data_IF_440407722272
#
_entry.id   IF_440407722272
#
_cell.length_a   1.000
_cell.length_b   1.000
_cell.length_c   1.000
_cell.angle_alpha   90.00
_cell.angle_beta   90.00
_cell.angle_gamma   90.00
#
_symmetry.space_group_name_H-M   'P 1'
#
loop_
_entity.id
_entity.type
_entity.pdbx_description
1 polymer ?
#
# COMPACT_ATOMS: atom_id res chain seq x y z
N UNK A 1 5.01 -27.08 16.80
CA UNK A 1 5.68 -26.39 15.39
C UNK A 1 5.74 -27.20 14.81
N UNK A 2 5.08 -26.55 13.42
CA UNK A 2 4.79 -27.86 12.57
C UNK A 2 4.32 -26.86 11.27
N UNK A 3 4.55 -27.07 9.79
CA UNK A 3 4.52 -26.49 8.39
C UNK A 3 2.95 -26.00 8.28
N UNK A 4 2.39 -25.42 8.25
CA UNK A 4 1.11 -24.57 7.69
C UNK A 4 1.23 -24.83 6.02
N UNK A 5 0.91 -25.87 5.43
CA UNK A 5 1.23 -26.41 3.83
C UNK A 5 -0.39 -26.38 3.51
N UNK A 6 -0.72 -25.75 2.00
CA UNK A 6 -1.74 -25.44 1.67
C UNK A 6 -1.42 -26.05 0.28
N UNK A 7 -2.05 -27.37 -0.34
CA UNK A 7 -1.86 -27.36 -1.93
C UNK A 7 -2.79 -26.29 -2.53
N UNK A 8 -2.42 -25.87 -3.59
CA UNK A 8 -2.60 -25.48 -4.99
C UNK A 8 -2.99 -26.26 -5.95
N UNK A 9 -3.64 -26.22 -6.48
CA UNK A 9 -4.65 -26.78 -7.50
C UNK A 9 -4.46 -25.73 -9.10
N UNK A 10 -3.24 -26.47 -9.53
CA UNK A 10 -3.22 -25.73 -11.29
C UNK A 10 -1.74 -26.00 -11.85
N UNK A 11 -1.11 -25.25 -12.40
CA UNK A 11 0.25 -26.02 -13.63
C UNK A 11 1.52 -24.99 -12.64
N UNK A 12 2.39 -25.77 -12.86
CA UNK A 12 3.61 -25.35 -12.48
C UNK A 12 3.74 -23.61 -12.53
N UNK A 13 3.75 -22.92 -11.19
CA UNK A 13 3.95 -21.64 -11.19
C UNK A 13 2.65 -21.22 -10.83
N UNK A 14 1.53 -21.60 -10.55
CA UNK A 14 0.38 -21.36 -9.31
C UNK A 14 0.44 -20.53 -8.39
N UNK A 15 1.35 -21.04 -7.55
CA UNK A 15 1.43 -20.59 -6.68
C UNK A 15 2.15 -19.53 -6.53
N UNK A 16 3.08 -19.73 -7.43
CA UNK A 16 3.73 -18.26 -7.72
C UNK A 16 2.89 -17.37 -7.87
N UNK A 17 2.15 -17.37 -9.05
CA UNK A 17 1.03 -16.59 -9.43
C UNK A 17 0.30 -15.85 -8.17
N UNK A 18 -0.33 -16.51 -7.59
CA UNK A 18 -1.09 -16.62 -6.55
C UNK A 18 -0.27 -15.82 -5.26
N UNK A 19 0.85 -15.94 -5.12
CA UNK A 19 1.47 -14.85 -4.34
C UNK A 19 1.85 -13.66 -4.62
N UNK A 20 2.08 -13.38 -6.38
CA UNK A 20 1.98 -12.21 -6.98
C UNK A 20 1.18 -11.32 -6.70
N UNK A 21 0.03 -12.16 -7.05
CA UNK A 21 -1.06 -11.38 -7.38
C UNK A 21 -1.97 -10.46 -5.82
N UNK A 22 -2.15 -11.88 -4.88
CA UNK A 22 -2.25 -11.26 -3.29
C UNK A 22 -1.15 -10.00 -2.93
N UNK A 23 -0.16 -10.29 -3.30
CA UNK A 23 1.25 -9.09 -2.52
C UNK A 23 1.12 -8.10 -3.82
N UNK A 24 0.35 -8.09 -4.83
CA UNK A 24 0.06 -7.00 -5.45
C UNK A 24 -1.30 -6.40 -5.48
N UNK A 25 -2.50 -6.84 -4.85
CA UNK A 25 -3.52 -6.29 -4.12
C UNK A 25 -2.92 -5.84 -3.01
N UNK A 26 -2.75 -6.11 -1.90
CA UNK A 26 -2.38 -5.78 -0.91
C UNK A 26 -1.33 -4.60 -0.61
N UNK A 27 0.14 -4.70 -1.30
CA UNK A 27 0.95 -3.34 -1.79
C UNK A 27 0.42 -2.24 -2.62
N UNK A 28 -0.39 -2.84 -3.13
CA UNK A 28 -1.19 -1.95 -4.41
C UNK A 28 -2.39 -0.73 -3.28
N UNK A 29 -2.83 -1.39 -2.66
CA UNK A 29 -3.77 -1.45 -1.81
C UNK A 29 -3.53 0.14 -0.92
N UNK A 30 -2.23 0.02 -0.29
CA UNK A 30 -1.16 0.51 0.43
C UNK A 30 -0.90 1.46 -0.28
N UNK A 31 -0.43 1.81 -1.32
CA UNK A 31 0.11 2.79 -2.09
C UNK A 31 -0.92 3.74 -2.17
N UNK A 32 -2.17 2.55 -3.40
CA UNK A 32 -3.20 3.91 -3.07
C UNK A 32 -3.96 4.86 -2.33
N UNK A 33 -4.03 4.25 -1.31
CA UNK A 33 -4.59 4.75 -0.22
C UNK A 33 -3.49 5.69 0.76
N UNK A 34 -2.14 5.38 0.61
CA UNK A 34 -1.30 6.12 1.30
C UNK A 34 -1.12 8.13 0.27
N UNK A 35 -1.10 7.42 -1.37
CA UNK A 35 -1.41 8.50 -2.31
C UNK A 35 -2.12 9.75 -2.36
N UNK A 36 -3.42 8.73 -2.08
CA UNK A 36 -4.86 9.52 -1.78
C UNK A 36 -4.93 10.48 -0.52
N UNK A 37 -4.43 9.67 0.65
CA UNK A 37 -4.74 10.50 1.68
C UNK A 37 -3.88 11.77 1.63
N UNK A 38 -2.68 11.64 0.99
CA UNK A 38 -1.48 13.13 0.93
C UNK A 38 -2.23 13.99 -0.13
N UNK A 39 -2.60 13.82 -0.87
CA UNK A 39 -3.37 13.98 -1.77
C UNK A 39 -4.36 15.02 -1.27
N UNK A 40 -5.44 13.92 -0.27
CA UNK A 40 -6.52 14.88 0.50
C UNK A 40 -5.92 15.85 1.82
N UNK A 41 -4.54 16.02 2.12
CA UNK A 41 -4.11 16.58 3.32
C UNK A 41 -3.29 17.90 2.76
N UNK A 42 -2.70 17.57 1.16
CA UNK A 42 -2.22 18.86 0.28
C UNK A 42 -3.57 19.49 0.17
N UNK A 43 -5.08 19.45 -0.08
CA UNK A 43 -5.66 19.76 -0.58
C UNK A 43 -6.87 20.77 0.86
N UNK A 44 -6.21 20.26 1.56
CA UNK A 44 -6.79 20.49 3.02
C UNK A 44 -8.19 19.95 3.10
N UNK A 45 -8.50 18.58 2.45
CA UNK A 45 -9.81 17.97 2.65
C UNK A 45 -9.46 16.63 3.81
N UNK A 46 -8.32 16.70 4.32
CA UNK A 46 -7.93 15.05 4.76
C UNK A 46 -9.02 15.08 6.39
N UNK A 47 -9.09 15.60 6.91
CA UNK A 47 -10.72 15.38 7.98
C UNK A 47 -11.94 15.06 7.16
N UNK A 48 -12.36 15.66 6.43
CA UNK A 48 -13.59 15.56 5.42
C UNK A 48 -13.02 13.71 5.01
N UNK A 49 -12.04 13.78 4.24
CA UNK A 49 -11.68 12.69 3.88
C UNK A 49 -11.93 10.87 4.65
N UNK A 50 -11.16 11.52 5.87
CA UNK A 50 -11.28 10.49 7.04
C UNK A 50 -12.71 10.01 7.55
N UNK A 51 -13.32 11.55 7.59
CA UNK A 51 -15.42 11.00 8.17
C UNK A 51 -15.74 10.23 7.28
N UNK A 52 -15.27 10.21 5.91
CA UNK A 52 -16.20 9.83 4.66
C UNK A 52 -15.59 8.67 4.92
N UNK A 53 -14.54 8.12 5.11
CA UNK A 53 -14.12 6.74 5.32
C UNK A 53 -14.63 5.73 6.28
N UNK A 54 -14.31 6.77 7.59
CA UNK A 54 -15.04 6.21 9.16
C UNK A 54 -16.90 5.98 8.67
N UNK A 55 -17.29 6.68 8.29
CA UNK A 55 -19.28 6.34 7.63
C UNK A 55 -19.22 5.61 6.96
N UNK A 56 -18.04 5.12 5.63
CA UNK A 56 -18.76 4.31 4.44
C UNK A 56 -18.25 3.12 4.34
N UNK A 57 -16.97 3.50 4.44
CA UNK A 57 -15.90 2.04 4.20
C UNK A 57 -14.88 2.00 5.59
N UNK A 58 -15.43 1.73 7.10
CA UNK A 58 -15.13 1.49 8.43
C UNK A 58 -13.59 0.66 7.75
N UNK A 59 -14.31 -0.53 7.26
CA UNK A 59 -13.15 -1.64 7.70
C UNK A 59 -11.92 -1.66 6.82
N UNK A 60 -12.19 -0.52 5.37
CA UNK A 60 -10.91 -0.33 4.86
C UNK A 60 -10.23 0.42 5.40
N UNK A 61 -10.54 2.01 6.61
CA UNK A 61 -9.89 2.70 7.12
C UNK A 61 -9.15 1.97 8.13
N UNK A 62 -9.90 0.78 8.71
CA UNK A 62 -9.11 -0.03 9.83
C UNK A 62 -8.15 -0.84 9.49
N UNK A 63 -8.26 -1.46 8.02
CA UNK A 63 -7.14 -2.00 7.04
C UNK A 63 -6.08 -0.98 7.06
N UNK A 64 -6.11 -0.23 6.73
CA UNK A 64 -5.10 1.43 6.17
C UNK A 64 -4.48 1.75 7.66
N UNK A 65 -5.32 1.38 8.81
CA UNK A 65 -4.35 1.94 9.94
C UNK A 65 -3.21 0.82 10.42
N UNK A 66 -3.78 -0.45 9.91
CA UNK A 66 -2.93 -1.57 10.56
C UNK A 66 -1.52 -1.30 9.05
N UNK A 67 -2.28 -1.35 7.98
CA UNK A 67 -0.95 -1.68 6.81
C UNK A 67 0.10 -0.33 6.36
N UNK A 68 -0.50 0.94 6.60
CA UNK A 68 0.29 2.22 5.66
C UNK A 68 1.30 2.43 7.14
N UNK A 69 0.77 2.72 8.36
CA UNK A 69 2.24 2.95 9.42
C UNK A 69 3.64 1.57 9.18
N UNK A 70 3.12 0.39 9.13
CA UNK A 70 4.35 -0.45 8.97
C UNK A 70 5.52 -0.19 7.43
N UNK A 71 4.59 0.73 6.56
CA UNK A 71 4.96 0.56 5.04
C UNK A 71 5.89 1.42 4.64
N UNK A 72 6.09 2.51 6.00
CA UNK A 72 7.26 3.63 6.41
C UNK A 72 8.84 2.82 6.10
N UNK A 73 9.19 1.93 7.22
CA UNK A 73 10.05 1.21 7.80
C UNK A 73 10.82 0.48 6.70
N UNK A 74 10.07 0.04 5.73
CA UNK A 74 10.00 -1.42 4.96
C UNK A 74 9.75 -0.43 3.14
N UNK A 75 9.68 0.65 2.77
CA UNK A 75 8.98 1.35 1.35
C UNK A 75 10.13 0.60 0.58
N UNK A 76 11.47 0.84 0.95
CA UNK A 76 12.84 0.64 0.05
C UNK A 76 12.51 -0.58 -0.38
N UNK A 77 12.29 -1.63 0.20
CA UNK A 77 11.63 -3.29 0.00
C UNK A 77 11.21 -3.34 -0.82
N UNK A 78 9.98 -2.84 -1.07
CA UNK A 78 8.76 -2.89 -1.66
C UNK A 78 8.89 -2.53 -2.93
N UNK A 79 9.91 -1.57 -3.59
CA UNK A 79 10.48 -0.97 -4.48
C UNK A 79 10.69 -2.25 -5.12
N UNK A 80 11.44 -3.14 -5.34
CA UNK A 80 11.75 -4.55 -5.53
C UNK A 80 10.70 -5.19 -6.17
N UNK A 81 10.21 -5.31 -4.79
CA UNK A 81 8.66 -6.16 -4.57
C UNK A 81 7.53 -5.75 -5.75
N UNK A 82 7.88 -4.45 -6.52
CA UNK A 82 6.42 -3.53 -7.28
C UNK A 82 7.47 -4.09 -8.82
N UNK A 83 8.44 -4.06 -9.11
CA UNK A 83 9.08 -4.13 -9.96
C UNK A 83 8.85 -5.42 -10.67
N UNK A 84 9.06 -6.47 -9.62
CA UNK A 84 8.96 -7.85 -9.61
C UNK A 84 7.43 -8.08 -9.96
N UNK A 85 6.56 -7.37 -9.37
CA UNK A 85 4.77 -7.44 -10.06
C UNK A 85 4.74 -6.52 -11.25
N UNK A 86 5.49 -6.37 -11.72
CA UNK A 86 5.09 -4.92 -13.28
C UNK A 86 5.96 -6.15 -14.21
N UNK A 87 6.96 -7.28 -13.93
CA UNK A 87 7.37 -8.04 -15.06
C UNK A 87 6.75 -8.95 -14.72
N UNK A 88 5.55 -9.45 -13.92
CA UNK A 88 5.00 -10.66 -13.39
C UNK A 88 3.52 -10.78 -14.36
N UNK A 89 3.06 -9.02 -14.28
CA UNK A 89 1.92 -9.14 -15.38
C UNK A 89 1.87 -8.42 -16.80
N UNK A 90 3.40 -8.60 -17.06
CA UNK A 90 3.37 -8.97 -18.56
C UNK A 90 2.58 -9.67 -19.30
N UNK A 91 2.35 -9.70 -20.78
CA UNK A 91 2.21 -8.45 -21.44
C UNK A 91 1.62 -7.42 -21.30
N UNK A 92 0.63 -7.35 -20.14
CA UNK A 92 -0.20 -6.24 -19.79
C UNK A 92 0.20 -4.93 -18.96
N UNK A 93 0.91 -3.93 -20.52
CA UNK A 93 1.59 -3.42 -19.86
C UNK A 93 0.97 -1.87 -18.92
N UNK A 94 -0.36 -1.65 -19.68
CA UNK A 94 -1.15 -0.90 -18.21
C UNK A 94 -0.83 -1.54 -16.73
N UNK A 95 -1.48 -2.20 -16.55
CA UNK A 95 -0.89 -2.88 -15.33
C UNK A 95 0.45 -3.19 -14.76
N UNK A 96 1.34 -2.92 -15.48
CA UNK A 96 2.78 -2.75 -15.79
C UNK A 96 3.10 -1.80 -15.02
N UNK A 97 2.93 -0.47 -15.85
CA UNK A 97 2.82 1.05 -15.62
C UNK A 97 2.34 1.48 -14.29
N UNK A 98 1.23 0.58 -14.23
CA UNK A 98 0.46 0.68 -12.55
C UNK A 98 1.98 0.55 -11.25
N UNK A 99 2.54 -0.26 -11.64
CA UNK A 99 3.13 -1.52 -10.91
C UNK A 99 4.20 -0.47 -10.62
N UNK A 100 5.04 -0.21 -11.96
CA UNK A 100 6.09 0.83 -11.97
C UNK A 100 5.96 2.52 -11.59
N UNK A 101 4.70 2.53 -11.32
CA UNK A 101 4.50 3.91 -10.96
C UNK A 101 4.18 4.27 -8.95
N UNK A 102 4.03 2.79 -8.85
CA UNK A 102 3.97 2.41 -7.42
C UNK A 102 5.67 2.26 -7.17
N UNK A 103 5.99 1.70 -7.67
CA UNK A 103 7.64 1.36 -7.09
C UNK A 103 8.26 3.20 -7.00
N UNK A 104 7.89 3.43 -7.78
CA UNK A 104 8.52 5.39 -7.47
C UNK A 104 7.80 5.76 -6.61
N UNK A 105 6.79 5.35 -6.28
CA UNK A 105 6.23 6.05 -5.10
C UNK A 105 6.60 5.55 -3.80
N UNK A 106 6.41 4.14 -3.72
CA UNK A 106 7.26 3.77 -2.49
C UNK A 106 9.23 4.54 -2.52
N UNK A 107 9.78 4.33 -3.55
CA UNK A 107 10.67 4.80 -2.77
C UNK A 107 10.87 6.39 -2.57
N UNK A 108 9.31 7.11 -3.31
CA UNK A 108 9.55 8.90 -2.61
C UNK A 108 9.04 8.59 -0.93
N UNK A 109 8.62 7.65 -0.94
CA UNK A 109 8.20 7.39 1.15
C UNK A 109 9.50 6.79 1.82
N UNK A 110 10.40 5.94 0.98
CA UNK A 110 11.51 5.48 1.66
C UNK A 110 12.64 6.96 2.22
N UNK A 111 12.68 7.63 1.03
CA UNK A 111 13.30 8.97 1.12
C UNK A 111 13.12 10.31 2.17
N UNK A 112 11.51 9.42 1.92
CA UNK A 112 10.73 10.92 3.18
C UNK A 112 10.98 10.36 4.68
N UNK A 113 10.67 9.22 4.71
CA UNK A 113 11.45 7.72 6.04
C UNK A 113 12.30 8.14 6.05
N UNK A 114 13.61 8.51 5.24
CA UNK A 114 14.75 8.49 5.68
C UNK A 114 15.19 9.91 6.15
N UNK A 115 14.88 10.85 5.74
CA UNK A 115 14.96 12.31 5.49
C UNK A 115 13.99 13.39 6.63
N UNK A 116 13.02 13.57 5.69
CA UNK A 116 12.56 15.49 5.74
C UNK A 116 11.35 14.78 6.68
N UNK A 117 10.59 13.17 6.90
CA UNK A 117 9.41 12.79 7.53
C UNK A 117 7.98 14.05 7.58
N UNK A 118 8.47 13.97 6.24
CA UNK A 118 6.79 15.00 6.08
C UNK A 118 5.35 14.39 5.77
N UNK A 119 6.01 13.28 4.30
CA UNK A 119 4.99 12.44 3.71
C UNK A 119 4.32 11.58 4.95
N UNK A 120 5.68 10.79 5.86
CA UNK A 120 4.71 9.82 6.60
C UNK A 120 4.13 10.06 8.00
N UNK A 121 4.92 11.36 8.37
CA UNK A 121 4.30 11.86 9.51
C UNK A 121 2.53 12.69 9.18
N UNK A 122 2.22 13.34 7.59
CA UNK A 122 1.03 13.72 7.82
C UNK A 122 0.38 12.27 7.31
N UNK A 123 0.84 11.04 6.93
CA UNK A 123 -0.23 10.07 6.89
C UNK A 123 -0.82 9.59 8.22
N UNK A 124 0.86 9.53 8.91
CA UNK A 124 0.43 8.97 10.42
C UNK A 124 -0.53 9.43 11.04
N UNK A 125 -0.53 11.05 11.10
CA UNK A 125 -1.70 12.32 11.56
C UNK A 125 -3.23 12.20 10.80
N UNK A 126 -3.33 11.43 9.34
CA UNK A 126 -4.62 11.17 8.61
C UNK A 126 -5.12 9.91 9.64
N UNK A 127 -4.51 8.89 9.78
CA UNK A 127 -4.62 7.79 10.42
C UNK A 127 -4.72 7.55 11.62
N UNK A 128 -4.20 8.96 12.24
CA UNK A 128 -4.70 8.62 14.06
C UNK A 128 -6.05 8.70 14.17
N UNK A 129 -6.71 7.98 15.36
CA UNK A 129 -7.85 8.35 16.10
C UNK A 129 -8.47 9.80 16.29
N UNK A 130 -9.67 10.29 15.95
CA UNK A 130 -9.91 11.39 16.34
C UNK A 130 -10.38 11.08 17.70
N UNK A 131 -9.52 12.36 18.45
CA UNK A 131 -10.10 12.26 20.19
C UNK A 131 -11.44 12.91 20.26
N UNK A 132 -11.79 12.13 20.79
CA UNK A 132 -13.25 12.33 20.95
C UNK A 132 -13.33 13.68 21.69
N UNK A 133 -13.84 14.56 21.17
CA UNK A 133 -14.29 15.92 22.15
C UNK A 133 -15.52 15.82 23.08
#
# INVERSE_FOLDING_TARGET
YGLDVRVIEGPVGAASALKMSYAGITKGLTALASAMMLAATRAGAAEGLRRELERSQPQLLAWFGHMVPPMYGKAYRWVGEMEEIADFVQPDEATAEIYQAIARFYQQMADDAAGPNQATAALSAFLAESQKG
#
